data_IF_962216630747
#
_entry.id   IF_962216630747
#
_cell.length_a   1.000
_cell.length_b   1.000
_cell.length_c   1.000
_cell.angle_alpha   90.00
_cell.angle_beta   90.00
_cell.angle_gamma   90.00
#
_symmetry.space_group_name_H-M   'P 1'
#
loop_
_entity.id
_entity.type
_entity.pdbx_description
1 polymer ?
#
# COMPACT_ATOMS: atom_id res chain seq x y z
N UNK A 1 -7.08 -2.56 13.59
CA UNK A 1 -5.86 -2.35 12.95
C UNK A 1 -4.22 -2.95 13.49
N UNK A 2 -4.61 -2.65 15.18
CA UNK A 2 -3.35 -3.48 15.82
C UNK A 2 -3.05 -4.97 15.74
N UNK A 3 -3.61 -5.22 15.86
CA UNK A 3 -4.02 -7.51 15.75
C UNK A 3 -3.62 -7.51 14.09
N UNK A 4 -3.94 -7.10 13.21
CA UNK A 4 -3.45 -7.16 12.11
C UNK A 4 -1.97 -6.82 11.50
N UNK A 5 -1.45 -5.85 12.12
CA UNK A 5 -0.11 -4.96 12.55
C UNK A 5 0.25 -6.36 12.93
N UNK A 6 0.32 -6.85 14.36
CA UNK A 6 0.92 -8.28 14.85
C UNK A 6 0.48 -9.10 14.06
N UNK A 7 -0.34 -9.53 13.71
CA UNK A 7 -0.73 -11.14 12.83
C UNK A 7 0.52 -10.81 11.54
N UNK A 8 0.71 -9.98 10.85
CA UNK A 8 1.44 -10.02 9.85
C UNK A 8 2.36 -9.62 9.42
N UNK A 9 2.67 -8.57 10.39
CA UNK A 9 4.41 -7.84 10.87
C UNK A 9 4.92 -7.78 11.15
N UNK A 10 4.37 -8.52 12.78
CA UNK A 10 4.96 -8.59 14.11
C UNK A 10 4.97 -7.50 14.90
N UNK A 11 4.14 -6.27 14.14
CA UNK A 11 4.41 -5.16 15.01
C UNK A 11 2.91 -4.96 16.15
N UNK A 12 3.35 -5.15 17.15
CA UNK A 12 2.23 -4.57 18.23
C UNK A 12 1.99 -3.09 18.77
N UNK A 13 1.62 -2.61 17.55
CA UNK A 13 0.82 -1.23 17.58
C UNK A 13 -0.16 -0.79 16.27
N UNK A 14 -0.60 -0.01 15.86
CA UNK A 14 -2.16 0.12 15.56
C UNK A 14 -0.56 1.04 14.29
N UNK A 15 -1.52 1.21 13.45
CA UNK A 15 -0.99 2.15 12.04
C UNK A 15 -2.33 2.38 10.72
N UNK A 16 -1.92 3.41 10.47
CA UNK A 16 -2.38 3.86 9.41
C UNK A 16 -3.10 3.25 8.43
N UNK A 17 -2.02 2.56 7.25
CA UNK A 17 -2.70 1.63 6.28
C UNK A 17 -2.05 0.38 6.32
N UNK A 18 -2.36 -0.63 5.86
CA UNK A 18 -1.74 -2.08 5.70
C UNK A 18 -2.32 -2.49 4.71
N UNK A 19 -0.95 -2.91 3.88
CA UNK A 19 -1.58 -3.15 2.10
C UNK A 19 -1.16 -4.90 1.91
N UNK A 20 -1.63 -5.63 1.23
CA UNK A 20 -1.01 -6.96 1.18
C UNK A 20 -1.41 -7.50 -0.34
N UNK A 21 -0.36 -7.34 -1.25
CA UNK A 21 -0.64 -7.40 -2.33
C UNK A 21 -0.93 -8.66 -3.07
N UNK A 22 -2.09 -8.96 -3.97
CA UNK A 22 -2.60 -10.62 -4.54
C UNK A 22 -1.28 -10.78 -4.78
N UNK A 23 -0.45 -10.77 -5.85
CA UNK A 23 0.48 -11.21 -6.65
C UNK A 23 1.91 -11.56 -5.53
N UNK A 24 2.25 -12.14 -6.01
CA UNK A 24 4.33 -12.01 -5.22
C UNK A 24 4.75 -11.02 -6.14
N UNK A 25 5.19 -10.31 -4.89
CA UNK A 25 5.93 -8.75 -5.39
C UNK A 25 7.21 -9.33 -5.13
N UNK A 26 8.23 -8.91 -6.13
CA UNK A 26 9.85 -9.53 -6.24
C UNK A 26 10.79 -8.78 -5.00
N UNK A 27 10.73 -9.62 -4.31
CA UNK A 27 11.63 -9.66 -2.96
C UNK A 27 10.37 -9.77 -1.73
N UNK A 28 10.63 -10.90 -1.08
CA UNK A 28 9.99 -11.93 0.08
C UNK A 28 8.55 -11.70 0.52
N UNK A 29 7.70 -12.55 0.08
CA UNK A 29 6.90 -13.02 1.05
C UNK A 29 7.69 -13.41 2.08
N UNK A 30 6.86 -13.94 3.48
CA UNK A 30 7.55 -14.37 4.55
C UNK A 30 7.07 -16.15 4.12
N UNK A 31 8.47 -16.85 4.48
CA UNK A 31 8.51 -18.39 4.02
C UNK A 31 7.01 -19.19 4.14
N UNK A 32 6.31 -18.86 5.29
CA UNK A 32 4.86 -19.22 5.85
C UNK A 32 4.17 -19.39 4.81
N UNK A 33 4.00 -18.27 3.39
CA UNK A 33 3.57 -18.09 2.49
C UNK A 33 3.80 -18.60 1.29
N UNK A 34 4.97 -19.54 1.29
CA UNK A 34 5.61 -20.00 0.14
C UNK A 34 5.14 -21.76 0.11
N UNK A 35 3.86 -21.51 0.06
CA UNK A 35 3.58 -23.13 0.23
C UNK A 35 2.81 -23.76 -1.75
N UNK A 36 3.48 -22.84 -2.49
CA UNK A 36 3.25 -22.37 -4.40
C UNK A 36 4.09 -21.72 -4.70
N UNK A 37 5.54 -22.05 -5.02
CA UNK A 37 6.68 -21.66 -5.74
C UNK A 37 6.00 -22.27 -7.14
N UNK A 38 5.62 -21.58 -7.94
CA UNK A 38 5.68 -21.76 -9.64
C UNK A 38 5.35 -20.38 -10.44
N UNK A 39 5.67 -20.88 -11.47
CA UNK A 39 6.19 -19.53 -12.81
C UNK A 39 4.65 -18.99 -13.38
N UNK A 40 4.77 -18.46 -14.08
CA UNK A 40 3.85 -18.39 -15.63
C UNK A 40 2.85 -16.60 -14.64
N UNK A 41 3.46 -15.49 -14.94
CA UNK A 41 2.67 -14.59 -15.66
C UNK A 41 1.86 -15.06 -17.28
N UNK A 42 1.75 -16.20 -17.32
CA UNK A 42 1.14 -16.47 -19.04
C UNK A 42 0.41 -17.75 -18.65
N UNK A 43 -1.14 -17.33 -18.69
CA UNK A 43 -2.43 -18.24 -18.26
C UNK A 43 -3.26 -17.48 -17.39
N UNK A 44 -3.18 -16.21 -16.68
CA UNK A 44 -3.85 -15.93 -15.90
C UNK A 44 -4.78 -15.37 -16.32
N UNK A 45 -6.30 -15.52 -16.12
CA UNK A 45 -7.89 -15.01 -16.41
C UNK A 45 -7.33 -13.58 -16.77
N UNK A 46 -7.74 -12.74 -17.45
CA UNK A 46 -7.83 -11.28 -17.43
C UNK A 46 -8.32 -10.70 -16.93
N UNK A 47 -9.17 -11.15 -15.94
CA UNK A 47 -9.75 -10.89 -14.63
C UNK A 47 -8.37 -10.84 -13.31
N UNK A 48 -7.87 -12.32 -12.84
CA UNK A 48 -6.88 -12.18 -12.05
C UNK A 48 -5.41 -11.76 -11.87
N UNK A 49 -5.36 -11.53 -13.51
CA UNK A 49 -4.19 -10.46 -13.37
C UNK A 49 -3.96 -9.48 -13.19
N UNK A 50 -5.10 -8.59 -13.13
CA UNK A 50 -5.31 -7.43 -12.73
C UNK A 50 -6.06 -6.85 -11.00
N UNK A 51 -6.11 -8.13 -10.63
CA UNK A 51 -5.99 -7.82 -8.74
C UNK A 51 -5.01 -7.69 -8.13
N UNK A 52 -4.64 -6.52 -8.25
CA UNK A 52 -3.65 -5.66 -6.99
C UNK A 52 -3.61 -6.24 -5.49
N UNK A 53 -4.63 -6.82 -5.06
CA UNK A 53 -4.48 -6.88 -3.41
C UNK A 53 -5.39 -6.09 -2.65
N UNK A 54 -5.17 -6.29 -1.18
CA UNK A 54 -6.06 -5.91 -0.34
C UNK A 54 -5.20 -4.55 0.36
N UNK A 55 -6.19 -3.20 0.66
CA UNK A 55 -6.00 -2.33 1.98
C UNK A 55 -6.46 -2.23 3.07
N UNK A 56 -6.19 -2.03 3.95
CA UNK A 56 -6.53 -1.89 5.61
C UNK A 56 -6.44 -0.40 5.97
N UNK A 57 -7.51 0.46 5.92
CA UNK A 57 -7.11 1.67 6.33
C UNK A 57 -7.49 1.56 7.77
N UNK A 58 -7.16 2.26 8.79
CA UNK A 58 -7.08 2.56 9.91
C UNK A 58 -8.12 4.34 10.53
N UNK A 59 -9.06 4.59 9.26
CA UNK A 59 -9.72 5.52 9.74
C UNK A 59 -9.97 6.44 10.46
N UNK A 60 -9.74 6.00 12.09
CA UNK A 60 -9.96 6.42 13.15
C UNK A 60 -9.05 6.97 13.44
N UNK A 61 -7.65 6.07 13.57
CA UNK A 61 -5.92 6.07 14.07
C UNK A 61 -5.94 7.43 13.22
N UNK A 62 -5.93 7.53 11.90
CA UNK A 62 -5.69 8.65 10.34
C UNK A 62 -6.21 9.88 11.38
N UNK A 63 -7.47 9.78 11.68
CA UNK A 63 -7.99 10.90 12.18
C UNK A 63 -7.57 11.48 13.85
N UNK A 64 -7.14 10.73 14.49
CA UNK A 64 -6.22 11.01 15.71
C UNK A 64 -5.24 11.44 15.46
N UNK A 65 -3.76 10.75 14.57
CA UNK A 65 -2.90 11.49 13.79
C UNK A 65 -2.73 12.88 13.35
N UNK A 66 -3.56 12.90 12.48
CA UNK A 66 -4.22 13.79 11.96
C UNK A 66 -4.19 15.29 13.03
N UNK A 67 -5.20 14.59 13.55
CA UNK A 67 -4.83 15.90 15.25
C UNK A 67 -4.13 16.51 16.36
N UNK A 68 -3.03 15.25 15.75
CA UNK A 68 -2.05 15.50 16.66
C UNK A 68 -1.06 16.08 15.75
N UNK A 69 -1.31 16.09 14.81
CA UNK A 69 0.05 17.17 13.68
C UNK A 69 -0.62 17.83 13.15
N UNK A 70 -1.59 18.60 13.70
CA UNK A 70 -2.57 19.37 12.66
C UNK A 70 -2.75 19.68 11.26
N UNK A 71 -2.98 18.29 11.04
CA UNK A 71 -3.06 18.01 9.32
C UNK A 71 -4.60 17.78 8.92
N UNK A 72 -5.09 18.06 7.97
CA UNK A 72 -6.50 17.66 7.60
C UNK A 72 -7.08 16.05 6.94
N UNK A 73 -7.49 15.34 7.66
CA UNK A 73 -8.02 13.97 7.07
C UNK A 73 -8.00 14.16 5.48
N UNK A 74 -8.75 14.97 5.01
CA UNK A 74 -9.04 15.18 4.08
C UNK A 74 -7.93 15.31 2.66
N UNK A 75 -6.83 15.58 3.35
CA UNK A 75 -5.41 15.73 2.20
C UNK A 75 -4.45 14.64 2.46
N UNK A 76 -4.66 13.87 3.96
CA UNK A 76 -4.06 13.17 3.98
C UNK A 76 -4.54 11.52 3.69
N UNK A 77 -5.39 11.28 3.50
CA UNK A 77 -6.52 10.03 2.69
C UNK A 77 -5.90 9.44 1.07
N UNK A 78 -5.72 10.69 0.54
CA UNK A 78 -4.87 10.29 -0.83
C UNK A 78 -3.79 9.94 -0.57
N UNK A 79 -2.79 10.48 0.06
CA UNK A 79 -1.39 10.30 0.53
C UNK A 79 -0.99 9.19 0.84
N UNK A 80 -2.29 8.28 1.87
CA UNK A 80 -2.18 7.33 2.42
C UNK A 80 -2.85 6.22 1.26
N UNK A 81 -3.31 6.33 0.10
CA UNK A 81 -3.97 5.50 -0.64
C UNK A 81 -2.94 5.61 -2.01
N UNK A 82 -2.40 6.35 -1.70
CA UNK A 82 -1.23 6.58 -3.01
C UNK A 82 0.20 5.69 -2.51
N UNK A 83 0.21 5.73 -1.56
CA UNK A 83 1.14 5.11 -0.93
C UNK A 83 1.11 3.42 -0.38
N UNK A 84 -0.39 3.41 -0.48
CA UNK A 84 -1.08 2.06 -0.22
C UNK A 84 -0.84 1.10 -1.57
N UNK A 85 -1.67 1.89 -2.71
CA UNK A 85 -0.96 1.33 -4.12
C UNK A 85 0.07 1.37 -4.39
N UNK A 86 1.16 1.57 -4.18
CA UNK A 86 2.41 1.57 -4.35
C UNK A 86 3.15 0.31 -3.71
N UNK A 87 2.86 -0.09 -2.54
CA UNK A 87 3.09 -1.36 -1.80
C UNK A 87 2.40 -2.65 -2.70
N UNK A 88 1.22 -2.40 -2.96
CA UNK A 88 0.18 -3.31 -3.82
C UNK A 88 1.00 -3.95 -5.22
N UNK A 89 1.58 -2.78 -5.69
CA UNK A 89 2.40 -2.49 -7.31
C UNK A 89 3.79 -3.20 -6.66
N UNK A 90 4.21 -3.28 -5.46
CA UNK A 90 6.04 -4.05 -5.02
C UNK A 90 6.52 -2.45 -5.16
N UNK A 91 6.35 -1.75 -4.47
CA UNK A 91 7.21 -0.45 -4.38
C UNK A 91 7.78 -1.20 -2.66
N UNK A 92 8.63 -1.09 -2.73
CA UNK A 92 8.85 -0.65 -0.62
C UNK A 92 9.96 0.87 -0.31
N UNK A 93 10.19 0.86 0.01
CA UNK A 93 11.16 2.15 1.07
C UNK A 93 12.20 1.83 2.23
N UNK A 94 12.54 0.29 2.56
CA UNK A 94 13.52 0.32 3.74
C UNK A 94 14.98 0.62 3.00
N UNK A 95 15.07 0.57 2.01
CA UNK A 95 16.38 1.02 1.75
C UNK A 95 15.87 2.46 0.93
N UNK A 96 17.28 3.55 0.68
CA UNK A 96 16.99 4.59 0.11
C UNK A 96 16.93 5.29 -1.38
N UNK A 97 17.37 4.27 -2.15
CA UNK A 97 17.68 3.88 -3.07
C UNK A 97 15.75 3.31 -3.87
N UNK A 98 15.23 2.76 -2.77
CA UNK A 98 13.73 2.40 -3.15
C UNK A 98 12.63 3.34 -2.43
N UNK A 99 13.22 4.32 -1.29
CA UNK A 99 12.38 5.34 -0.87
C UNK A 99 12.16 6.32 -2.21
N UNK A 100 13.46 6.26 -2.55
CA UNK A 100 13.23 7.85 -3.97
C UNK A 100 12.35 6.98 -4.52
N UNK A 101 12.66 5.81 -5.52
CA UNK A 101 11.46 5.68 -5.92
C UNK A 101 10.44 5.35 -5.64
N UNK A 102 10.14 5.29 -4.81
CA UNK A 102 8.41 4.92 -4.61
C UNK A 102 7.79 6.30 -4.54
N UNK A 103 8.65 7.69 -3.59
CA UNK A 103 8.31 8.54 -3.48
C UNK A 103 8.30 9.61 -4.84
N UNK A 104 9.09 9.27 -5.90
CA UNK A 104 8.48 9.58 -7.60
C UNK A 104 7.11 8.86 -7.81
N UNK A 105 6.82 7.40 -7.26
CA UNK A 105 5.54 6.62 -7.50
C UNK A 105 4.53 7.54 -6.92
N UNK A 106 4.84 7.79 -5.51
CA UNK A 106 3.53 8.41 -4.67
C UNK A 106 3.32 9.68 -5.72
N UNK A 107 4.08 10.39 -5.74
CA UNK A 107 4.29 11.84 -6.69
C UNK A 107 3.19 11.84 -7.48
N UNK A 108 3.61 11.08 -8.31
CA UNK A 108 2.82 10.68 -9.78
C UNK A 108 1.05 10.23 -9.40
N UNK A 109 1.16 9.58 -8.62
CA UNK A 109 -0.21 8.79 -8.55
C UNK A 109 -1.50 10.29 -8.17
N UNK A 110 -0.50 11.22 -6.99
CA UNK A 110 -1.27 11.76 -6.63
C UNK A 110 -1.26 13.44 -7.57
N UNK A 111 -0.46 13.62 -8.66
CA UNK A 111 -0.61 14.20 -9.52
C UNK A 111 -1.32 13.76 -10.24
N UNK A 112 -1.76 12.69 -11.06
CA UNK A 112 -2.80 12.44 -11.38
C UNK A 112 -4.54 12.82 -10.97
N UNK A 113 -4.05 12.50 -9.46
CA UNK A 113 -5.53 12.24 -8.89
C UNK A 113 -6.44 13.78 -8.88
N UNK A 114 -4.96 14.72 -8.39
CA UNK A 114 -5.52 16.33 -8.21
C UNK A 114 -5.67 16.66 -9.45
N UNK A 115 -5.32 16.32 -10.77
CA UNK A 115 -5.88 16.57 -12.43
C UNK A 115 -7.08 16.27 -12.45
N UNK A 116 -7.50 14.59 -12.20
CA UNK A 116 -9.28 14.08 -11.83
C UNK A 116 -9.76 14.86 -11.30
N UNK A 117 -9.38 15.88 -10.02
CA UNK A 117 -10.20 16.33 -9.29
C UNK A 117 -10.70 18.02 -10.02
N UNK A 118 -9.99 18.32 -10.58
CA UNK A 118 -10.01 19.64 -11.67
C UNK A 118 -11.26 19.25 -12.85
N UNK A 119 -11.23 17.87 -12.96
CA UNK A 119 -12.63 17.94 -14.35
C UNK A 119 -13.74 18.21 -13.53
N UNK A 120 -14.49 18.18 -12.57
CA UNK A 120 -15.56 18.09 -12.18
C UNK A 120 -15.84 19.49 -10.71
#
# INVERSE_FOLDING_TARGET
MRRLNLSYRGKDKSTDILSFPFHPVHGHPPESMMLHSSPMLEGLDEGEGRNLGDMFLSVQFVQLDCRRNNEGLVSRLPVLFAHGICHLLGYDHEEEAEYRRMAQKEKSILQKYSESQRLF
#
